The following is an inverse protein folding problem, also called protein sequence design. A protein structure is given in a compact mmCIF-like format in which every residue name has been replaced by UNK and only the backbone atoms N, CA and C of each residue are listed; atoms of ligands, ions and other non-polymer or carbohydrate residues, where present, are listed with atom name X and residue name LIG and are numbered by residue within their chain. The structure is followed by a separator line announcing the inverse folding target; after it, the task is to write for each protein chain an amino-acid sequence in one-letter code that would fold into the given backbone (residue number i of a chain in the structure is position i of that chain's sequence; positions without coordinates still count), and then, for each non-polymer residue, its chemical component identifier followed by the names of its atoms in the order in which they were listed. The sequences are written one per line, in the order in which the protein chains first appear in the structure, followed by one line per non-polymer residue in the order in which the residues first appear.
data_IF_048876025458
#
_entry.id   IF_048876025458
#
_cell.length_a   1.000
_cell.length_b   1.000
_cell.length_c   1.000
_cell.angle_alpha   90.00
_cell.angle_beta   90.00
_cell.angle_gamma   90.00
#
_symmetry.space_group_name_H-M   'P 1'
#
loop_
_entity.id
_entity.type
_entity.pdbx_description
1 polymer ?
#
# COMPACT_ATOMS: atom_id res chain seq x y z
N UNK A 1 -22.62 -34.97 -5.08
CA UNK A 1 -21.69 -34.38 -6.04
C UNK A 1 -20.97 -33.06 -6.07
N UNK A 2 -19.63 -32.71 -6.02
CA UNK A 2 -19.62 -31.59 -5.39
C UNK A 2 -18.63 -30.78 -6.53
N UNK A 3 -19.70 -29.42 -6.85
CA UNK A 3 -19.25 -28.85 -7.88
C UNK A 3 -17.83 -28.25 -7.73
N UNK A 4 -17.32 -28.35 -8.99
CA UNK A 4 -16.26 -27.66 -9.47
C UNK A 4 -16.28 -26.55 -9.63
N UNK A 5 -15.99 -25.83 -8.99
CA UNK A 5 -16.10 -24.28 -8.94
C UNK A 5 -14.88 -23.63 -10.11
N UNK A 6 -15.22 -23.33 -10.90
CA UNK A 6 -15.04 -22.98 -11.88
C UNK A 6 -13.42 -22.37 -12.31
N UNK A 7 -11.99 -22.84 -12.56
CA UNK A 7 -11.15 -21.97 -12.15
C UNK A 7 -10.46 -21.25 -12.54
N UNK A 8 -10.91 -20.31 -13.49
CA UNK A 8 -10.62 -19.21 -14.32
C UNK A 8 -10.50 -18.13 -14.04
N UNK A 9 -9.27 -17.11 -14.10
CA UNK A 9 -9.03 -16.49 -13.49
C UNK A 9 -9.35 -14.87 -14.84
N UNK A 10 -9.39 -13.90 -14.58
CA UNK A 10 -9.38 -12.68 -15.85
C UNK A 10 -7.93 -12.43 -15.98
N UNK A 11 -7.41 -12.40 -17.03
CA UNK A 11 -6.17 -12.58 -17.86
C UNK A 11 -5.15 -11.28 -16.98
N UNK A 12 -6.13 -10.14 -17.00
CA UNK A 12 -5.59 -8.59 -16.18
C UNK A 12 -5.00 -9.29 -14.55
N UNK A 13 -5.77 -9.90 -13.96
CA UNK A 13 -5.72 -10.50 -12.44
C UNK A 13 -5.07 -10.80 -12.51
N UNK A 14 -4.63 -12.38 -13.36
CA UNK A 14 -3.33 -13.65 -13.16
C UNK A 14 -1.79 -12.45 -13.19
N UNK A 15 -2.11 -11.70 -14.48
CA UNK A 15 -0.79 -10.66 -14.94
C UNK A 15 -0.41 -9.45 -13.42
N UNK A 16 -1.68 -9.10 -13.31
CA UNK A 16 -1.34 -8.03 -12.16
C UNK A 16 -0.81 -8.89 -10.84
N UNK A 17 -0.95 -10.10 -10.51
CA UNK A 17 -0.41 -10.55 -9.31
C UNK A 17 0.79 -11.15 -9.69
N UNK A 18 1.22 -11.87 -10.52
CA UNK A 18 2.74 -12.06 -11.24
C UNK A 18 3.62 -10.65 -11.24
N UNK A 19 3.06 -9.48 -10.67
CA UNK A 19 3.90 -8.59 -10.57
C UNK A 19 4.52 -7.26 -12.49
N UNK A 20 3.12 -8.16 -13.32
CA UNK A 20 3.45 -7.44 -14.45
C UNK A 20 3.00 -5.71 -14.81
N UNK A 21 2.15 -5.25 -13.92
CA UNK A 21 1.57 -4.19 -13.58
C UNK A 21 0.65 -4.10 -12.99
N UNK A 22 -0.49 -2.98 -13.30
CA UNK A 22 -1.57 -3.02 -12.32
C UNK A 22 -2.87 -3.47 -13.32
N UNK A 23 -3.75 -3.66 -12.85
CA UNK A 23 -4.81 -4.58 -13.88
C UNK A 23 -5.56 -3.61 -14.70
N UNK A 24 -5.38 -2.23 -14.42
CA UNK A 24 -6.15 -1.14 -15.50
C UNK A 24 -4.94 -1.07 -16.44
N UNK A 25 -3.69 -1.13 -16.05
CA UNK A 25 -2.65 -0.56 -16.90
C UNK A 25 -2.36 -1.50 -17.50
N UNK A 26 -2.79 -3.29 -17.84
CA UNK A 26 -2.78 -4.23 -18.12
C UNK A 26 -3.75 -4.42 -19.12
N UNK A 27 -5.25 -3.57 -19.03
CA UNK A 27 -6.38 -3.45 -19.55
C UNK A 27 -5.82 -3.06 -20.31
N UNK A 28 -5.32 -1.59 -20.15
CA UNK A 28 -4.66 -1.37 -21.26
C UNK A 28 -3.77 -1.87 -22.41
N UNK A 29 -3.10 -2.65 -21.48
CA UNK A 29 -2.16 -3.57 -22.83
C UNK A 29 -2.34 -4.57 -23.44
N UNK A 30 -4.00 -5.07 -22.72
CA UNK A 30 -4.96 -6.07 -23.61
C UNK A 30 -5.24 -5.49 -24.70
N UNK A 31 -5.95 -4.25 -24.61
CA UNK A 31 -6.46 -3.46 -25.55
C UNK A 31 -5.80 -2.87 -26.83
N UNK A 32 -4.44 -2.84 -26.85
CA UNK A 32 -3.50 -2.13 -27.51
C UNK A 32 -3.18 -3.77 -28.08
N UNK A 33 -3.55 -5.08 -27.94
CA UNK A 33 -3.24 -6.22 -28.71
C UNK A 33 -1.95 -6.81 -28.30
N UNK A 34 -1.40 -6.15 -27.07
CA UNK A 34 0.67 -6.10 -27.10
C UNK A 34 0.26 -7.56 -26.33
N UNK A 35 -0.71 -8.14 -25.89
CA UNK A 35 -0.76 -9.85 -24.54
C UNK A 35 -1.81 -10.66 -25.67
N UNK A 36 -0.98 -11.48 -25.44
CA UNK A 36 -0.79 -12.75 -26.04
C UNK A 36 -1.08 -14.01 -25.22
N UNK A 37 -2.08 -15.18 -25.59
CA UNK A 37 -2.45 -16.40 -24.57
C UNK A 37 -1.45 -17.29 -25.84
N UNK A 38 -0.85 -18.26 -25.28
CA UNK A 38 -1.03 -19.49 -26.56
C UNK A 38 -1.02 -19.16 -28.26
N UNK A 39 -0.55 -17.87 -28.35
CA UNK A 39 0.02 -17.23 -30.05
C UNK A 39 -1.60 -16.47 -30.22
N UNK A 40 -2.85 -17.00 -29.68
CA UNK A 40 -3.44 -15.97 -29.99
C UNK A 40 -3.58 -14.27 -28.77
N UNK A 41 -3.65 -13.36 -29.74
CA UNK A 41 -3.75 -11.87 -29.31
C UNK A 41 -5.38 -11.86 -28.13
N UNK A 42 -4.97 -11.56 -26.79
CA UNK A 42 -5.71 -11.75 -26.18
C UNK A 42 -6.75 -10.21 -26.13
N UNK A 43 -8.50 -10.81 -25.99
CA UNK A 43 -9.17 -9.34 -25.74
C UNK A 43 -9.33 -9.49 -24.19
N UNK A 44 -10.22 -7.47 -23.95
CA UNK A 44 -10.80 -7.14 -22.81
C UNK A 44 -11.77 -8.52 -22.46
N UNK A 45 -11.47 -8.95 -21.26
CA UNK A 45 -12.47 -9.70 -20.65
C UNK A 45 -12.13 -10.87 -20.34
N UNK A 46 -11.21 -11.77 -21.14
CA UNK A 46 -10.45 -12.85 -21.19
C UNK A 46 -10.07 -13.56 -19.91
N UNK A 47 -10.68 -14.50 -20.11
CA UNK A 47 -10.25 -15.44 -18.74
C UNK A 47 -9.64 -17.00 -18.66
N UNK A 48 -8.73 -17.13 -17.78
CA UNK A 48 -7.41 -18.20 -18.25
C UNK A 48 -7.42 -19.03 -16.87
N UNK A 49 -7.39 -19.72 -16.89
CA UNK A 49 -6.99 -20.84 -16.41
C UNK A 49 -5.15 -21.34 -16.39
N UNK A 50 -4.36 -20.99 -15.46
CA UNK A 50 -2.94 -21.05 -15.66
C UNK A 50 -2.76 -22.58 -15.53
N UNK A 51 -2.25 -23.04 -16.79
CA UNK A 51 -1.17 -24.68 -16.96
C UNK A 51 -0.56 -24.28 -17.14
N UNK A 52 0.47 -25.35 -16.50
CA UNK A 52 2.05 -25.64 -16.89
C UNK A 52 2.27 -25.21 -18.36
N UNK A 53 1.51 -25.81 -19.11
CA UNK A 53 1.77 -25.18 -20.55
C UNK A 53 1.35 -23.68 -21.52
N UNK A 54 0.98 -23.60 -20.68
CA UNK A 54 0.22 -21.87 -20.91
C UNK A 54 1.37 -20.65 -21.45
N UNK A 55 1.52 -20.23 -22.47
CA UNK A 55 2.15 -19.28 -22.69
C UNK A 55 2.09 -17.81 -22.93
N UNK A 56 1.64 -17.06 -21.90
CA UNK A 56 1.80 -15.95 -21.74
C UNK A 56 3.00 -15.04 -22.38
N UNK A 57 2.31 -13.99 -23.12
CA UNK A 57 3.60 -13.11 -23.55
C UNK A 57 2.85 -11.73 -23.70
N UNK A 58 3.95 -11.09 -23.25
CA UNK A 58 3.73 -8.97 -23.23
C UNK A 58 4.93 -8.31 -24.14
N UNK A 59 4.49 -7.95 -25.21
CA UNK A 59 5.31 -7.70 -26.16
C UNK A 59 6.08 -8.67 -26.76
N UNK A 60 5.79 -9.77 -26.98
CA UNK A 60 6.28 -10.92 -28.15
C UNK A 60 7.19 -11.65 -26.60
N UNK A 61 7.80 -11.15 -25.70
CA UNK A 61 7.87 -11.96 -24.67
C UNK A 61 7.36 -12.68 -23.71
N UNK A 62 7.47 -14.16 -23.44
CA UNK A 62 7.32 -14.83 -22.53
C UNK A 62 7.23 -14.28 -21.06
N UNK A 63 6.32 -14.45 -20.24
CA UNK A 63 5.93 -13.93 -18.91
C UNK A 63 5.99 -15.12 -18.00
N UNK A 64 6.69 -15.42 -16.82
CA UNK A 64 7.06 -16.56 -15.57
C UNK A 64 5.30 -16.13 -15.17
N UNK A 65 4.51 -16.65 -15.48
CA UNK A 65 3.14 -16.56 -14.57
C UNK A 65 3.35 -17.74 -13.34
N UNK A 66 3.77 -17.74 -12.04
CA UNK A 66 3.40 -19.01 -11.28
C UNK A 66 1.79 -19.28 -11.11
N UNK A 67 1.55 -20.19 -11.15
CA UNK A 67 0.37 -20.90 -10.54
C UNK A 67 -0.19 -20.16 -9.26
N UNK A 68 -1.18 -19.84 -9.37
CA UNK A 68 -2.00 -19.58 -8.17
C UNK A 68 -1.82 -20.19 -7.08
N UNK A 69 -2.07 -21.09 -6.99
CA UNK A 69 -2.14 -22.18 -5.40
C UNK A 69 -0.51 -22.07 -5.01
N UNK A 70 0.66 -21.84 -5.39
CA UNK A 70 1.91 -22.06 -5.24
C UNK A 70 2.69 -20.50 -5.06
N UNK A 71 1.93 -19.25 -4.39
CA UNK A 71 2.43 -17.85 -4.30
C UNK A 71 1.71 -18.10 -2.74
N UNK A 72 3.16 -18.25 -1.98
CA UNK A 72 2.94 -17.93 -0.36
C UNK A 72 2.21 -16.18 -0.20
N UNK A 73 1.37 -15.70 0.35
CA UNK A 73 0.91 -14.86 1.05
C UNK A 73 1.70 -14.56 2.22
N UNK A 74 2.31 -13.11 1.78
CA UNK A 74 3.22 -12.48 2.67
C UNK A 74 2.61 -11.10 3.05
N UNK A 75 2.66 -10.49 4.20
CA UNK A 75 2.46 -8.85 4.94
C UNK A 75 3.70 -8.91 5.68
N UNK A 76 3.48 -7.74 4.97
CA UNK A 76 4.47 -6.49 5.82
C UNK A 76 3.69 -5.62 6.22
N UNK A 77 3.81 -5.32 7.90
CA UNK A 77 3.26 -4.41 8.71
C UNK A 77 4.56 -3.17 8.33
N UNK A 78 4.44 -1.67 8.13
CA UNK A 78 4.95 -0.59 7.63
C UNK A 78 4.16 0.75 8.65
N UNK A 79 5.34 1.52 9.36
CA UNK A 79 5.14 2.83 9.95
C UNK A 79 5.43 3.44 8.59
N UNK A 80 4.11 4.22 8.37
CA UNK A 80 4.21 5.20 7.25
C UNK A 80 4.45 6.24 7.96
N UNK A 81 5.57 6.98 7.58
CA UNK A 81 5.46 8.20 7.73
C UNK A 81 5.03 9.19 7.09
N UNK A 82 4.91 10.81 7.73
CA UNK A 82 3.82 11.62 6.71
C UNK A 82 4.77 12.49 5.67
N UNK A 83 4.48 12.66 4.57
CA UNK A 83 4.57 13.55 3.59
C UNK A 83 4.80 12.17 2.59
N UNK A 84 4.38 10.55 2.59
CA UNK A 84 4.43 10.04 1.34
C UNK A 84 2.94 9.58 1.27
N UNK A 85 2.88 8.97 -0.42
CA UNK A 85 1.87 8.91 -0.94
C UNK A 85 1.53 7.85 -0.71
N UNK A 86 0.08 6.88 -0.36
CA UNK A 86 -0.46 5.66 -0.79
C UNK A 86 -0.75 5.69 -2.64
N UNK A 87 0.28 5.89 -3.35
CA UNK A 87 0.34 5.37 -4.95
C UNK A 87 1.19 4.77 -5.62
N UNK A 88 1.55 3.86 -6.70
CA UNK A 88 2.15 3.25 -7.23
C UNK A 88 3.05 4.48 -7.76
N UNK A 89 1.86 5.43 -8.74
CA UNK A 89 3.47 6.17 -8.88
C UNK A 89 2.36 7.85 -9.01
N UNK A 90 3.44 8.69 -8.64
CA UNK A 90 2.80 9.64 -8.33
C UNK A 90 3.74 10.54 -9.70
N UNK A 91 2.75 11.61 -10.83
CA UNK A 91 3.05 12.33 -11.83
C UNK A 91 4.19 13.33 -11.54
N UNK A 92 4.15 14.00 -10.23
CA UNK A 92 4.57 14.46 -9.53
C UNK A 92 6.03 14.52 -8.70
N UNK A 93 6.20 13.20 -8.74
CA UNK A 93 7.78 12.73 -8.28
C UNK A 93 7.86 12.44 -7.13
N UNK A 94 6.82 12.92 -6.23
CA UNK A 94 7.05 13.11 -4.63
C UNK A 94 6.84 11.06 -4.21
N UNK A 95 7.67 11.00 -3.05
CA UNK A 95 7.89 9.91 -2.60
C UNK A 95 6.56 9.27 -1.98
N UNK A 96 6.91 7.99 -1.99
CA UNK A 96 5.52 6.71 -1.71
C UNK A 96 5.75 5.64 -1.08
N UNK A 97 5.08 5.11 -0.64
CA UNK A 97 4.99 4.42 0.16
C UNK A 97 5.40 2.95 -0.01
N UNK A 98 5.64 2.71 -1.49
CA UNK A 98 6.22 1.52 -2.04
C UNK A 98 7.38 2.26 -2.52
N UNK A 99 8.10 2.86 -2.23
CA UNK A 99 10.13 3.45 -2.27
C UNK A 99 10.83 2.48 -1.51
N UNK A 100 10.58 1.60 -0.25
CA UNK A 100 11.21 1.49 0.09
C UNK A 100 11.09 -0.24 0.76
N UNK A 101 9.96 -0.99 0.29
CA UNK A 101 9.54 -2.06 0.29
C UNK A 101 10.42 -2.77 -0.51
N UNK A 102 10.62 -4.11 0.11
CA UNK A 102 11.84 -5.09 -0.31
C UNK A 102 11.07 -5.49 -1.26
N UNK A 103 11.99 -5.79 -2.54
CA UNK A 103 12.07 -6.12 -4.07
C UNK A 103 11.06 -7.85 -3.89
N UNK A 104 10.76 -7.90 -4.84
CA UNK A 104 9.73 -8.99 -4.94
C UNK A 104 10.17 -9.20 -6.72
N UNK A 105 10.33 -10.97 -6.52
CA UNK A 105 10.55 -11.49 -7.60
C UNK A 105 9.58 -12.08 -7.87
N UNK A 106 8.67 -11.99 -8.82
CA UNK A 106 7.14 -12.43 -10.21
C UNK A 106 6.11 -12.42 -9.15
N UNK A 107 5.93 -11.46 -7.74
CA UNK A 107 4.71 -10.96 -7.91
C UNK A 107 4.92 -9.72 -7.13
N UNK A 108 3.93 -8.47 -6.25
CA UNK A 108 4.18 -7.85 -6.21
C UNK A 108 3.19 -7.00 -4.73
N UNK A 109 3.73 -6.23 -3.79
CA UNK A 109 3.15 -5.27 -2.91
C UNK A 109 1.54 -4.32 -3.21
N UNK A 110 0.65 -5.00 -1.96
CA UNK A 110 -0.40 -4.28 -2.46
C UNK A 110 -0.84 -3.67 -1.33
N UNK A 111 -0.93 -2.57 -1.36
CA UNK A 111 -1.04 -1.60 0.04
C UNK A 111 -3.18 -2.12 0.64
N UNK A 112 -3.15 -2.47 1.40
CA UNK A 112 -4.51 -2.50 2.21
C UNK A 112 -4.74 -0.89 2.88
N UNK A 113 -5.37 -0.62 1.76
CA UNK A 113 -6.03 1.08 2.05
C UNK A 113 -4.97 1.67 1.74
N UNK A 114 -5.35 2.83 2.28
CA UNK A 114 -4.57 4.55 2.10
C UNK A 114 -4.80 4.71 3.66
N UNK A 115 -3.16 5.55 3.72
CA UNK A 115 -3.58 6.40 4.69
C UNK A 115 -3.20 8.39 3.77
N UNK A 116 -3.92 9.47 4.63
CA UNK A 116 -3.51 10.67 3.72
C UNK A 116 -2.09 11.22 3.74
N UNK A 117 -1.57 11.33 3.17
CA UNK A 117 -0.01 12.63 3.23
C UNK A 117 0.50 12.80 4.74
N UNK A 118 -0.38 13.47 5.13
CA UNK A 118 -0.37 13.98 6.31
C UNK A 118 -0.85 12.96 7.81
N UNK A 119 -0.92 11.62 7.70
CA UNK A 119 -1.20 10.83 8.82
C UNK A 119 -0.04 9.20 8.07
N UNK A 120 0.46 9.48 9.45
CA UNK A 120 1.38 8.27 10.33
C UNK A 120 0.64 7.13 10.54
N UNK A 121 1.81 6.08 10.53
CA UNK A 121 1.34 5.14 11.27
C UNK A 121 1.16 3.66 10.50
N UNK A 122 0.38 2.58 10.89
CA UNK A 122 0.31 1.29 10.82
C UNK A 122 0.01 1.59 9.08
N UNK A 123 0.46 0.59 8.05
CA UNK A 123 -0.18 0.80 6.50
C UNK A 123 0.34 -0.79 6.75
N UNK A 124 -0.81 -1.97 6.33
CA UNK A 124 -0.51 -2.94 5.96
C UNK A 124 0.06 -3.20 4.52
N UNK A 125 0.72 -4.12 3.79
CA UNK A 125 1.10 -4.45 2.53
C UNK A 125 0.93 -6.25 2.19
N UNK A 126 0.40 -6.47 0.89
CA UNK A 126 0.46 -7.80 1.13
C UNK A 126 0.48 -8.56 -0.60
N UNK A 127 1.03 -9.53 -0.19
CA UNK A 127 1.16 -10.48 -2.06
C UNK A 127 -0.20 -10.44 -2.69
N UNK A 128 -1.09 -11.07 -1.76
CA UNK A 128 -2.56 -11.69 -1.64
C UNK A 128 -3.37 -10.29 -1.84
N UNK A 129 -3.70 -10.33 -3.14
CA UNK A 129 -4.70 -9.04 -3.63
C UNK A 129 -6.33 -9.34 -3.12
N UNK A 130 -6.57 -10.73 -2.91
CA UNK A 130 -7.79 -11.35 -2.12
C UNK A 130 -7.83 -11.10 -0.47
N UNK A 131 -6.74 -11.44 -0.27
CA UNK A 131 -6.83 -10.94 1.10
C UNK A 131 -6.75 -9.12 1.73
N UNK A 132 -6.10 -8.71 0.75
CA UNK A 132 -5.97 -7.14 0.15
C UNK A 132 -7.34 -6.47 0.02
N UNK A 133 -8.18 -6.89 -0.48
CA UNK A 133 -9.61 -6.70 -0.83
C UNK A 133 -10.72 -6.77 -0.08
N UNK A 134 -10.55 -7.71 0.61
CA UNK A 134 -11.54 -8.30 1.89
C UNK A 134 -11.21 -7.43 3.17
N UNK A 135 -9.82 -7.04 3.24
CA UNK A 135 -9.78 -6.52 4.31
C UNK A 135 -9.75 -4.68 4.15
N UNK A 136 -10.19 -4.54 3.23
CA UNK A 136 -10.31 -2.99 2.88
C UNK A 136 -11.92 -2.80 2.42
N UNK A 137 -12.56 -4.05 2.63
CA UNK A 137 -13.81 -3.96 2.34
C UNK A 137 -14.65 -3.94 3.35
N UNK A 138 -15.94 -2.45 3.42
CA UNK A 138 -16.52 -2.39 4.03
C UNK A 138 -17.47 -3.76 5.02
N UNK A 139 -17.78 -4.35 4.17
CA UNK A 139 -18.86 -5.98 4.73
C UNK A 139 -17.85 -6.19 5.74
N UNK A 140 -16.73 -6.06 5.53
CA UNK A 140 -15.90 -6.98 6.43
C UNK A 140 -15.47 -6.13 7.69
N UNK A 141 -16.07 -5.10 8.00
CA UNK A 141 -16.17 -4.10 9.72
C UNK A 141 -14.93 -4.41 10.10
N UNK A 142 -13.77 -4.33 9.00
CA UNK A 142 -12.61 -4.23 9.94
C UNK A 142 -11.97 -3.45 10.81
N UNK A 143 -11.88 -3.74 12.13
CA UNK A 143 -11.45 -2.34 12.91
C UNK A 143 -10.34 -1.74 12.45
N UNK A 144 -10.17 -0.26 12.38
CA UNK A 144 -8.93 0.09 12.19
C UNK A 144 -8.85 1.28 13.43
N UNK A 145 -7.81 1.46 14.14
CA UNK A 145 -7.96 2.23 15.34
C UNK A 145 -6.85 3.24 15.29
N UNK A 146 -7.41 4.47 15.60
CA UNK A 146 -6.49 5.40 16.05
C UNK A 146 -6.09 5.94 16.26
N UNK A 147 -4.70 6.81 17.13
CA UNK A 147 -4.58 7.47 18.49
C UNK A 147 -4.63 9.32 17.59
N UNK A 148 -5.35 9.52 18.16
CA UNK A 148 -6.08 11.58 17.99
C UNK A 148 -5.30 12.14 18.56
N UNK A 149 -4.70 13.48 18.39
CA UNK A 149 -4.55 14.38 18.90
C UNK A 149 -5.03 15.77 18.26
N UNK A 150 -6.24 16.14 19.09
CA UNK A 150 -7.12 17.32 18.75
C UNK A 150 -6.63 18.30 19.30
N UNK A 151 -7.34 19.58 18.74
CA UNK A 151 -7.18 20.88 19.59
C UNK A 151 -8.41 21.64 19.78
N UNK A 152 -9.22 21.74 20.78
CA UNK A 152 -10.28 22.40 20.83
C UNK A 152 -10.91 21.97 22.44
N UNK A 153 -12.14 22.40 22.84
CA UNK A 153 -12.83 21.81 23.61
C UNK A 153 -13.67 20.17 23.39
N UNK A 154 -13.29 19.70 24.71
CA UNK A 154 -14.20 18.31 24.18
C UNK A 154 -14.65 18.03 25.15
N UNK A 155 -16.37 17.78 25.70
CA UNK A 155 -17.20 17.87 26.55
C UNK A 155 -17.79 16.46 26.21
N UNK A 156 -18.32 16.26 27.09
CA UNK A 156 -19.25 14.53 26.90
C UNK A 156 -20.27 14.73 26.56
N UNK A 157 -20.66 15.66 25.84
CA UNK A 157 -22.20 15.88 24.87
C UNK A 157 -21.45 15.62 23.48
N UNK A 158 -20.12 15.98 23.33
CA UNK A 158 -19.62 15.77 21.96
C UNK A 158 -18.87 14.41 21.79
N UNK A 159 -18.64 14.09 23.03
CA UNK A 159 -18.30 12.32 22.69
C UNK A 159 -19.29 11.59 22.58
N UNK A 160 -20.86 11.83 22.55
CA UNK A 160 -22.04 11.20 22.83
C UNK A 160 -22.14 11.32 21.26
N UNK A 161 -22.38 12.22 20.87
CA UNK A 161 -22.91 12.74 19.41
C UNK A 161 -21.80 11.95 18.69
N UNK A 162 -20.52 12.00 18.79
CA UNK A 162 -19.47 11.03 17.71
C UNK A 162 -19.59 9.73 18.10
N UNK A 163 -20.31 9.58 18.69
CA UNK A 163 -20.55 7.98 19.38
C UNK A 163 -21.84 7.31 18.63
N UNK A 164 -23.04 8.16 18.90
CA UNK A 164 -24.21 8.34 18.28
C UNK A 164 -24.37 8.36 16.64
N UNK A 165 -23.20 9.48 16.06
CA UNK A 165 -22.97 8.99 14.48
C UNK A 165 -23.72 10.97 14.15
N UNK A 166 -23.33 11.13 13.10
CA UNK A 166 -23.11 12.15 12.98
C UNK A 166 -23.79 12.76 11.22
N UNK A 167 -24.04 13.83 10.91
CA UNK A 167 -24.00 13.39 9.39
C UNK A 167 -23.40 14.32 8.42
N UNK A 168 -21.89 13.47 7.76
CA UNK A 168 -21.27 14.07 6.95
C UNK A 168 -21.70 14.56 5.56
N UNK A 169 -20.98 15.31 4.69
CA UNK A 169 -21.16 15.35 3.54
C UNK A 169 -21.73 14.02 2.55
N UNK A 170 -20.85 13.03 2.54
CA UNK A 170 -21.23 11.89 1.90
C UNK A 170 -21.54 10.82 2.99
N UNK A 171 -22.51 11.15 4.15
CA UNK A 171 -23.57 10.53 4.64
C UNK A 171 -22.75 10.26 6.16
N UNK A 172 -24.17 9.90 6.76
CA UNK A 172 -24.09 9.26 8.27
C UNK A 172 -22.67 8.65 8.59
N UNK A 173 -21.60 8.91 9.92
CA UNK A 173 -20.58 8.17 10.59
C UNK A 173 -20.74 8.40 11.77
N UNK A 174 -20.04 7.73 12.65
CA UNK A 174 -19.84 7.57 13.47
C UNK A 174 -18.63 7.08 13.99
N UNK A 175 -18.01 6.98 15.48
CA UNK A 175 -16.67 6.03 16.22
C UNK A 175 -17.35 4.98 17.22
N UNK A 176 -16.67 3.95 16.16
CA UNK A 176 -17.37 2.65 17.38
C UNK A 176 -16.71 2.79 18.61
N UNK A 177 -15.77 3.20 18.85
CA UNK A 177 -15.33 3.42 20.49
C UNK A 177 -14.53 4.71 20.42
N UNK A 178 -14.51 5.18 21.34
CA UNK A 178 -13.57 6.36 21.57
C UNK A 178 -13.27 6.11 23.28
N UNK A 179 -11.83 6.75 23.32
CA UNK A 179 -11.60 6.59 24.34
C UNK A 179 -10.40 7.73 24.70
N UNK A 180 -10.50 8.59 25.64
CA UNK A 180 -9.49 9.60 26.28
C UNK A 180 -8.19 8.70 26.73
N UNK A 181 -6.83 9.17 26.20
CA UNK A 181 -5.84 8.82 26.44
C UNK A 181 -5.01 9.81 27.41
N UNK A 182 -5.32 11.15 28.15
CA UNK A 182 -4.81 12.16 28.42
C UNK A 182 -4.42 13.51 27.55
N UNK A 183 -3.76 14.55 28.77
CA UNK A 183 -3.94 15.65 27.87
C UNK A 183 -4.17 16.83 28.70
N UNK A 184 -3.99 18.12 28.35
CA UNK A 184 -4.06 18.88 29.10
C UNK A 184 -4.74 20.11 28.72
N UNK A 185 -5.40 21.25 29.11
CA UNK A 185 -6.13 22.04 27.69
C UNK A 185 -6.53 21.75 26.78
N UNK A 186 -6.11 22.56 25.61
CA UNK A 186 -6.64 22.44 24.46
C UNK A 186 -6.33 21.27 23.62
N UNK A 187 -5.32 20.88 24.54
CA UNK A 187 -4.57 19.67 23.26
C UNK A 187 -4.96 18.03 24.21
N UNK A 188 -5.90 17.59 23.62
CA UNK A 188 -6.27 16.21 24.13
C UNK A 188 -5.81 15.11 23.30
N UNK A 189 -5.87 13.62 23.70
CA UNK A 189 -5.49 12.17 23.06
C UNK A 189 -6.65 11.62 23.51
N UNK A 190 -7.10 11.11 22.27
CA UNK A 190 -8.19 9.89 22.06
C UNK A 190 -7.87 8.94 21.48
N UNK A 191 -7.91 7.77 21.82
CA UNK A 191 -8.07 6.64 20.78
C UNK A 191 -9.25 6.69 20.26
N UNK A 192 -9.60 6.14 18.80
CA UNK A 192 -10.66 5.93 17.98
C UNK A 192 -10.97 4.92 17.60
N UNK A 193 -11.96 4.11 17.34
CA UNK A 193 -11.84 2.87 16.12
C UNK A 193 -13.23 3.09 15.27
N UNK A 194 -12.86 2.79 13.90
CA UNK A 194 -13.91 2.50 13.00
C UNK A 194 -13.52 1.48 12.18
N UNK A 195 -14.83 0.87 11.57
CA UNK A 195 -15.18 -0.16 10.86
C UNK A 195 -15.25 -0.08 8.91
N UNK A 196 -15.40 1.07 8.84
CA UNK A 196 -15.25 1.67 7.60
C UNK A 196 -13.69 2.65 7.63
N UNK A 197 -13.61 3.47 6.05
CA UNK A 197 -12.33 4.23 6.09
C UNK A 197 -12.50 4.61 4.68
N UNK A 198 -14.11 6.00 4.64
CA UNK A 198 -13.89 6.58 3.94
C UNK A 198 -12.95 7.93 3.68
N UNK A 199 -12.83 8.93 2.97
CA UNK A 199 -11.92 10.00 2.86
C UNK A 199 -12.01 10.68 4.15
N UNK A 200 -10.50 11.20 4.98
CA UNK A 200 -10.62 11.56 5.76
C UNK A 200 -11.92 11.85 6.89
N UNK A 201 -12.28 10.52 7.17
CA UNK A 201 -13.35 10.61 7.84
C UNK A 201 -12.95 10.66 9.16
N UNK A 202 -12.00 10.13 10.30
CA UNK A 202 -11.78 10.74 11.35
C UNK A 202 -11.22 12.11 11.91
N UNK A 203 -10.90 12.85 10.50
CA UNK A 203 -11.09 14.58 10.77
C UNK A 203 -12.27 14.94 10.76
N UNK A 204 -13.07 14.46 9.60
CA UNK A 204 -14.24 15.14 9.16
C UNK A 204 -15.21 15.18 10.60
N UNK A 205 -15.27 13.68 11.19
CA UNK A 205 -15.96 13.99 12.37
C UNK A 205 -15.74 14.10 13.94
N UNK A 206 -13.71 14.58 13.77
CA UNK A 206 -14.06 16.23 14.83
C UNK A 206 -14.26 17.03 14.25
N UNK A 207 -14.10 17.36 12.85
CA UNK A 207 -14.23 18.99 12.69
C UNK A 207 -15.76 19.18 12.90
N UNK A 208 -17.03 18.23 12.79
CA UNK A 208 -17.97 18.22 12.91
C UNK A 208 -18.78 18.77 14.20
N UNK A 209 -17.79 18.39 14.77
CA UNK A 209 -18.03 18.75 17.04
C UNK A 209 -17.59 20.14 16.73
N UNK A 210 -16.98 20.47 15.91
CA UNK A 210 -15.76 22.01 16.26
C UNK A 210 -14.47 21.81 16.66
N UNK A 211 -13.99 20.73 16.45
CA UNK A 211 -12.63 20.18 17.16
C UNK A 211 -12.04 19.89 16.00
N UNK A 212 -10.80 20.18 16.31
CA UNK A 212 -9.35 20.54 14.70
C UNK A 212 -8.97 18.82 15.28
N UNK A 213 -7.41 17.94 14.37
CA UNK A 213 -7.30 17.42 14.26
C UNK A 213 -5.95 17.70 14.12
N UNK A 214 -4.84 17.79 15.05
CA UNK A 214 -3.66 18.31 15.22
C UNK A 214 -2.38 16.94 14.82
N UNK A 215 -3.02 15.89 15.04
CA UNK A 215 -1.99 14.44 14.63
C UNK A 215 -2.69 13.24 14.34
N UNK A 216 -2.93 12.57 13.45
CA UNK A 216 -3.80 11.16 13.71
C UNK A 216 -2.32 10.07 12.77
N UNK A 217 -2.55 9.28 13.80
CA UNK A 217 -2.04 7.88 13.93
C UNK A 217 -2.41 6.34 13.92
N UNK A 218 -2.69 5.79 13.05
CA UNK A 218 -3.39 4.88 13.13
C UNK A 218 -2.15 3.78 13.64
N UNK A 219 -2.50 3.20 14.54
CA UNK A 219 -1.96 2.19 15.82
C UNK A 219 -2.58 1.09 15.54
N UNK A 220 -3.73 0.48 15.31
CA UNK A 220 -4.40 -0.99 14.39
C UNK A 220 -4.96 -1.04 13.60
N UNK A 221 -4.83 -2.12 12.86
CA UNK A 221 -5.70 -2.85 11.56
C UNK A 221 -6.09 -4.14 12.42
N UNK A 222 -6.95 -4.49 12.18
CA UNK A 222 -7.51 -5.49 13.02
C UNK A 222 -6.78 -5.74 14.18
N UNK A 223 -6.74 -7.20 14.77
CA UNK A 223 -5.83 -7.25 15.63
C UNK A 223 -3.90 -7.15 15.47
N UNK A 224 -3.75 -6.82 14.63
CA UNK A 224 -2.17 -6.42 13.88
C UNK A 224 -2.21 -4.99 14.34
N UNK A 225 -1.11 -4.57 15.96
CA UNK A 225 -1.01 -3.53 16.13
C UNK A 225 0.22 -2.74 15.20
N UNK A 226 0.40 -1.39 15.32
CA UNK A 226 2.13 -0.93 15.30
C UNK A 226 2.91 -1.73 16.19
N UNK A 227 4.03 -2.24 15.56
CA UNK A 227 4.70 -3.14 15.98
C UNK A 227 5.96 -2.05 17.18
N UNK A 228 5.66 -2.17 18.19
CA UNK A 228 6.74 -1.69 18.95
C UNK A 228 8.15 -1.51 18.81
N UNK A 229 8.42 -0.66 18.60
CA UNK A 229 10.21 -0.39 18.39
C UNK A 229 10.43 -0.09 16.74
N UNK A 230 9.26 -0.50 16.03
CA UNK A 230 9.48 -0.29 14.15
C UNK A 230 10.01 1.23 14.37
N UNK A 231 10.72 1.72 13.66
CA UNK A 231 11.08 3.31 13.70
C UNK A 231 10.31 3.51 12.25
N UNK A 232 9.78 4.48 12.06
CA UNK A 232 9.34 5.64 11.14
C UNK A 232 9.44 5.62 9.88
N UNK A 233 8.99 5.07 8.82
CA UNK A 233 9.31 5.12 7.11
C UNK A 233 10.29 3.33 7.20
N UNK A 234 9.63 2.59 8.36
CA UNK A 234 10.24 0.79 8.38
C UNK A 234 9.31 0.40 8.31
N UNK A 235 9.70 -1.44 7.94
CA UNK A 235 8.40 -1.87 7.66
C UNK A 235 9.38 -3.50 8.57
N UNK A 236 7.98 -4.32 8.58
CA UNK A 236 8.60 -6.07 9.47
C UNK A 236 7.95 -6.41 8.56
N UNK A 237 7.73 -8.00 8.06
CA UNK A 237 7.37 -8.91 7.40
C UNK A 237 6.63 -9.65 8.98
N UNK A 238 5.07 -10.27 8.71
CA UNK A 238 4.37 -10.89 9.95
C UNK A 238 4.84 -12.04 9.64
N UNK A 239 4.88 -13.15 10.67
CA UNK A 239 5.19 -14.20 10.70
C UNK A 239 3.75 -14.96 10.45
N UNK A 240 3.65 -16.42 10.57
CA UNK A 240 2.77 -16.99 9.45
C UNK A 240 1.16 -17.19 10.66
N UNK A 241 1.55 -16.87 12.32
CA UNK A 241 0.20 -16.90 13.08
C UNK A 241 -0.69 -15.61 12.43
N UNK A 242 0.33 -14.78 12.61
CA UNK A 242 -0.04 -13.16 12.52
C UNK A 242 -1.13 -13.18 10.90
N UNK A 243 -0.25 -13.96 10.10
CA UNK A 243 -0.94 -13.73 8.47
C UNK A 243 -2.06 -14.57 8.81
N UNK A 244 -2.22 -15.69 9.45
CA UNK A 244 -3.27 -16.57 9.44
C UNK A 244 -4.64 -16.06 9.84
N UNK A 245 -3.88 -15.31 11.51
CA UNK A 245 -5.51 -14.55 12.08
C UNK A 245 -5.95 -13.27 11.04
N UNK A 246 -4.98 -12.76 9.93
CA UNK A 246 -6.04 -11.59 8.97
C UNK A 246 -6.16 -12.58 7.71
N UNK A 247 -6.20 -13.55 7.66
CA UNK A 247 -6.46 -14.52 6.90
C UNK A 247 -8.25 -15.33 7.28
N UNK A 248 -8.14 -15.57 8.35
CA UNK A 248 -9.27 -15.99 8.99
C UNK A 248 -10.23 -14.78 9.66
N UNK A 249 -9.61 -14.07 9.61
CA UNK A 249 -11.11 -12.34 10.23
C UNK A 249 -11.28 -12.31 8.85
N UNK A 250 -11.25 -12.40 7.47
CA UNK A 250 -12.23 -12.22 6.56
C UNK A 250 -12.13 -13.30 5.37
N UNK A 251 -12.17 -14.92 5.92
CA UNK A 251 -12.75 -16.56 5.54
C UNK A 251 -12.11 -16.77 4.64
N UNK A 252 -10.60 -16.31 4.36
CA UNK A 252 -9.38 -17.00 3.92
C UNK A 252 -9.44 -18.41 4.32
N UNK A 253 -8.76 -19.16 3.48
CA UNK A 253 -8.34 -20.41 3.91
C UNK A 253 -6.36 -19.88 4.98
N UNK A 254 -5.93 -20.66 5.52
CA UNK A 254 -4.64 -20.92 6.21
C UNK A 254 -3.43 -20.68 5.19
N UNK A 255 -2.69 -20.38 5.52
CA UNK A 255 -1.08 -20.15 5.10
C UNK A 255 -0.30 -21.97 5.68
N UNK A 256 0.18 -22.45 5.07
CA UNK A 256 1.14 -23.39 5.64
C UNK A 256 2.52 -23.27 5.90
N UNK A 257 2.51 -22.13 5.22
CA UNK A 257 4.59 -21.64 4.70
C UNK A 257 4.66 -20.38 4.41
N UNK A 258 5.74 -20.25 5.02
CA UNK A 258 5.90 -18.37 5.63
C UNK A 258 7.47 -18.39 5.31
N UNK A 259 7.57 -17.15 4.38
CA UNK A 259 9.01 -16.22 3.96
C UNK A 259 10.05 -16.39 5.41
N UNK A 260 9.25 -16.17 6.38
CA UNK A 260 10.27 -15.11 7.38
C UNK A 260 10.63 -16.64 8.22
N UNK A 261 11.86 -16.54 8.29
CA UNK A 261 13.04 -17.19 9.27
C UNK A 261 12.36 -17.12 10.63
N UNK A 262 12.12 -18.02 11.54
CA UNK A 262 11.91 -18.04 12.64
C UNK A 262 13.13 -18.00 13.32
N UNK A 263 13.27 -17.15 14.55
CA UNK A 263 14.40 -16.88 15.50
C UNK A 263 14.50 -15.61 15.82
N UNK A 264 14.73 -15.25 17.28
CA UNK A 264 14.71 -14.36 18.11
C UNK A 264 16.22 -13.33 17.86
N UNK A 265 17.01 -13.56 17.70
CA UNK A 265 18.17 -12.89 16.94
C UNK A 265 18.32 -11.93 16.08
N UNK A 266 17.40 -12.47 15.18
CA UNK A 266 17.42 -11.94 13.65
C UNK A 266 16.51 -11.31 13.52
N UNK A 267 15.22 -10.75 14.62
CA UNK A 267 14.55 -9.44 14.87
C UNK A 267 15.04 -8.49 14.67
N UNK A 268 16.43 -8.42 16.08
CA UNK A 268 16.80 -7.44 16.31
C UNK A 268 17.64 -6.36 15.43
N UNK A 269 18.83 -7.71 14.38
CA UNK A 269 19.23 -7.63 14.00
C UNK A 269 18.80 -6.24 12.59
N UNK A 270 17.52 -7.07 12.01
CA UNK A 270 16.66 -6.99 11.11
C UNK A 270 16.21 -4.86 11.33
N UNK A 271 16.11 -4.81 12.76
CA UNK A 271 15.62 -3.22 13.24
C UNK A 271 16.45 -2.47 12.78
N UNK A 272 18.00 -2.74 13.31
CA UNK A 272 18.67 -1.72 13.33
C UNK A 272 19.41 -1.54 11.16
N UNK A 273 18.70 -2.77 11.00
CA UNK A 273 19.06 -2.52 9.34
C UNK A 273 18.15 -1.80 8.46
N UNK A 274 17.14 -2.03 9.20
CA UNK A 274 15.77 -1.04 9.02
C UNK A 274 15.69 0.48 9.55
N UNK A 275 16.20 0.97 10.44
CA UNK A 275 17.09 2.22 10.87
C UNK A 275 17.73 2.49 10.40
N UNK A 276 19.04 1.60 9.48
CA UNK A 276 20.27 2.16 8.84
C UNK A 276 19.25 3.04 7.36
N UNK A 277 18.78 1.69 6.82
CA UNK A 277 17.66 2.10 5.75
C UNK A 277 17.12 3.33 5.47
N UNK A 278 15.90 3.68 6.70
CA UNK A 278 15.60 5.07 7.13
C UNK A 278 16.53 5.94 6.96
N UNK A 279 17.10 5.75 7.86
CA UNK A 279 18.20 6.74 7.68
C UNK A 279 19.18 7.33 7.05
N UNK A 280 19.30 6.52 5.97
CA UNK A 280 20.12 6.64 4.12
C UNK A 280 18.74 7.32 2.92
N UNK A 281 17.94 7.01 3.50
CA UNK A 281 16.27 7.56 2.49
C UNK A 281 16.38 8.87 3.15
N UNK A 282 16.03 9.50 4.10
CA UNK A 282 16.06 10.49 5.03
C UNK A 282 17.40 11.67 4.23
N UNK A 283 18.54 11.34 4.20
CA UNK A 283 19.19 11.53 3.67
C UNK A 283 19.31 11.83 2.48
N UNK A 284 19.17 11.29 1.79
CA UNK A 284 19.16 11.40 0.16
C UNK A 284 17.92 12.28 -0.48
N UNK A 285 16.37 12.33 -0.01
CA UNK A 285 15.39 12.75 0.15
C UNK A 285 15.63 14.46 0.79
N UNK A 286 16.65 14.71 1.51
CA UNK A 286 16.91 15.90 1.97
C UNK A 286 18.10 16.50 1.54
N UNK A 287 18.80 16.34 0.54
CA UNK A 287 19.37 16.61 -0.40
C UNK A 287 18.74 17.72 -1.80
N UNK A 288 19.18 18.79 -1.74
CA UNK A 288 18.74 19.64 -3.14
C UNK A 288 18.94 18.84 -4.07
N UNK A 289 18.39 18.90 -5.09
CA UNK A 289 18.77 18.85 -6.46
C UNK A 289 19.64 19.84 -7.37
N UNK A 290 20.50 19.16 -7.05
CA UNK A 290 21.76 19.94 -7.92
C UNK A 290 21.54 20.38 -8.89
N UNK A 291 20.68 21.63 -9.42
CA UNK A 291 20.73 22.34 -10.64
C UNK A 291 21.16 21.37 -11.59
N UNK A 292 20.87 20.85 -12.91
CA UNK A 292 21.26 20.59 -14.44
C UNK A 292 21.68 21.72 -14.68
N UNK A 293 23.39 21.71 -14.62
CA UNK A 293 24.27 22.61 -15.05
C UNK A 293 23.87 23.03 -17.04
N UNK A 294 23.11 24.31 -17.40
CA UNK A 294 22.99 24.14 -18.81
C UNK A 294 24.78 23.58 -19.20
N UNK A 295 23.91 22.91 -20.08
CA UNK A 295 25.63 21.88 -20.71
C UNK A 295 26.06 23.32 -21.57
N UNK A 296 27.24 23.44 -21.55
CA UNK A 296 28.11 24.25 -22.65
C UNK A 296 27.91 23.52 -24.09
N UNK A 297 27.28 24.81 -24.94
CA UNK A 297 27.76 24.37 -26.33
C UNK A 297 29.01 24.58 -27.20
N UNK A 298 30.03 23.66 -27.09
CA UNK A 298 31.09 24.00 -27.83
C UNK A 298 30.39 24.13 -29.49
N UNK A 299 30.57 25.24 -30.05
CA UNK A 299 30.08 25.88 -31.05
C UNK A 299 31.45 25.06 -32.27
N UNK A 300 30.79 24.18 -33.13
CA UNK A 300 32.19 23.28 -33.83
C UNK A 300 32.02 24.83 -35.10
N UNK A 301 33.49 25.65 -35.30
CA UNK A 301 33.83 26.14 -36.19
C UNK A 301 34.40 25.21 -37.22
N UNK A 302 33.38 25.37 -38.61
CA UNK A 302 33.75 24.91 -39.61
C UNK A 302 34.83 25.55 -40.07
N UNK A 303 35.77 24.79 -40.69
CA UNK A 303 36.70 24.62 -41.88
C UNK A 303 36.56 24.51 -43.16
N UNK A 304 36.32 25.49 -43.93
CA UNK A 304 35.89 25.54 -45.32
C UNK A 304 37.48 25.46 -45.69
N UNK A 305 37.28 24.75 -46.93
CA UNK A 305 38.00 24.35 -48.13
C UNK A 305 38.11 25.36 -48.97
N UNK A 306 39.09 25.68 -49.33
CA UNK A 306 38.85 26.40 -51.20
C UNK A 306 40.24 26.10 -51.67
N UNK A 307 39.63 25.79 -52.88
CA UNK A 307 40.66 25.12 -53.84
C UNK A 307 41.79 26.40 -54.81
N UNK A 308 42.79 25.71 -54.85
CA UNK A 308 43.77 26.29 -56.10
C UNK A 308 45.40 25.28 -55.74
N UNK A 309 45.45 24.44 -56.75
CA UNK A 309 45.63 24.62 -58.13
C UNK A 309 47.06 25.46 -58.93
N UNK A 310 47.81 24.94 -59.22
CA UNK A 310 48.99 24.65 -59.90
C UNK A 310 50.00 24.05 -59.34
#
# INVERSE_FOLDING_TARGET
MSGKIQKSEKLQKILARSGHGSRREIEGYIQQGRVSVDGKIATLGDRLEVQPATKIRLDGRVLNIKESQKAVCRVLAYYKPEGELCTRHDPEGRPTVFDRLPKLLGSRWIAVGRLDVNTCGLLLFTTDGELANRLMHPSREVEREYAVRVFGEVDDAKLKQLAKGIQLEDGPASFRTIAFKGGEGMNQWYNVTLTEGRNREVRRLWEAVGVQVSRLIRVRYGDISLPKGLPRGGWTELGLEQTNYLRQLVDLNEETVSKVAVGRDQRRLKANQIRRAVKRHAQVASRPSAGKRPGSSRQNAGRTTAPKGR
#
